data_IF_201627776662
#
_entry.id   IF_201627776662
#
_cell.length_a   1.000
_cell.length_b   1.000
_cell.length_c   1.000
_cell.angle_alpha   90.00
_cell.angle_beta   90.00
_cell.angle_gamma   90.00
#
_symmetry.space_group_name_H-M   'P 1'
#
loop_
_entity.id
_entity.type
_entity.pdbx_description
1 polymer ?
#
# COMPACT_ATOMS: atom_id res chain seq x y z
N UNK A 1 -0.06 0.15 23.62
CA UNK A 1 -0.39 0.92 24.34
C UNK A 1 0.31 2.02 25.11
N UNK A 2 1.76 1.55 25.62
CA UNK A 2 2.95 2.12 26.19
C UNK A 2 3.14 4.02 25.35
N UNK A 3 3.17 3.23 24.06
CA UNK A 3 3.69 3.77 22.45
C UNK A 3 2.54 5.39 22.48
N UNK A 4 1.54 5.22 22.52
CA UNK A 4 0.14 5.93 22.04
C UNK A 4 0.23 6.99 23.57
N UNK A 5 0.22 6.21 25.04
CA UNK A 5 0.41 7.09 25.90
C UNK A 5 1.63 7.89 26.17
N UNK A 6 2.61 7.38 25.53
CA UNK A 6 3.97 8.42 25.43
C UNK A 6 3.58 9.39 24.42
N UNK A 7 2.91 9.47 23.24
CA UNK A 7 2.91 10.12 22.19
C UNK A 7 2.15 11.47 22.57
N UNK A 8 0.77 10.88 23.35
CA UNK A 8 0.00 11.81 23.92
C UNK A 8 0.37 13.12 24.80
N UNK A 9 1.44 12.10 25.85
CA UNK A 9 1.91 12.99 26.53
C UNK A 9 2.99 13.84 26.40
N UNK A 10 3.74 13.38 24.87
CA UNK A 10 5.14 14.21 24.71
C UNK A 10 3.89 15.40 23.36
N UNK A 11 2.89 15.73 23.04
CA UNK A 11 2.06 16.62 22.25
C UNK A 11 1.75 17.58 23.43
N UNK A 12 1.60 17.56 24.87
CA UNK A 12 1.23 18.38 26.19
C UNK A 12 0.24 18.02 26.17
N UNK A 13 -0.44 16.89 25.98
CA UNK A 13 -1.99 16.31 26.44
C UNK A 13 -1.52 15.09 28.00
N UNK A 14 -2.51 15.24 28.51
CA UNK A 14 -2.47 14.44 29.64
C UNK A 14 -2.82 12.99 28.79
N UNK A 15 -1.60 12.00 29.64
CA UNK A 15 -1.89 10.13 29.05
C UNK A 15 -3.52 9.57 30.05
N UNK A 16 -3.80 8.55 29.75
CA UNK A 16 -4.81 8.13 30.66
C UNK A 16 -4.33 7.65 32.08
N UNK A 17 -3.26 7.11 32.36
CA UNK A 17 -2.51 7.47 33.60
C UNK A 17 -2.10 8.80 34.27
N UNK A 18 -2.19 9.30 33.90
CA UNK A 18 -1.68 11.10 34.57
C UNK A 18 -3.37 11.63 34.78
N UNK A 19 -4.65 11.21 34.11
CA UNK A 19 -6.03 11.00 34.23
C UNK A 19 -6.75 10.46 35.61
N UNK A 20 -5.86 9.35 35.85
CA UNK A 20 -6.34 8.17 36.70
C UNK A 20 -7.57 7.46 35.64
N UNK A 21 -7.36 7.23 34.49
CA UNK A 21 -8.35 6.76 33.67
C UNK A 21 -8.14 5.17 33.34
N UNK A 22 -9.42 4.71 33.21
CA UNK A 22 -9.43 3.12 32.41
C UNK A 22 -10.11 3.30 31.17
N UNK A 23 -8.96 3.15 30.11
CA UNK A 23 -9.37 3.23 28.82
C UNK A 23 -9.65 1.40 28.14
N UNK A 24 -10.57 1.52 27.64
CA UNK A 24 -10.87 0.03 27.14
C UNK A 24 -10.53 0.47 25.33
N UNK A 25 -10.00 0.32 24.93
CA UNK A 25 -10.14 -0.14 23.40
C UNK A 25 -10.50 -1.14 22.52
N UNK A 26 -11.90 -1.21 21.88
CA UNK A 26 -12.25 -1.97 20.96
C UNK A 26 -11.87 -2.27 19.79
N UNK A 27 -11.11 -3.29 18.81
CA UNK A 27 -10.90 -3.49 17.90
C UNK A 27 -11.86 -4.60 16.95
N UNK A 28 -12.85 -4.21 16.66
CA UNK A 28 -13.76 -5.36 15.86
C UNK A 28 -13.66 -5.18 14.11
N UNK A 29 -13.89 -6.29 13.61
CA UNK A 29 -14.19 -7.43 14.44
C UNK A 29 -12.90 -8.64 15.18
N UNK A 30 -13.84 -8.99 16.33
CA UNK A 30 -12.88 -9.65 17.32
C UNK A 30 -12.54 -11.19 16.61
N UNK A 31 -12.79 -11.73 15.50
CA UNK A 31 -12.29 -12.27 14.77
C UNK A 31 -11.14 -12.48 14.15
N UNK A 32 -10.76 -11.21 13.18
CA UNK A 32 -9.57 -11.14 12.50
C UNK A 32 -8.95 -10.50 13.27
N UNK A 33 -7.46 -11.39 13.83
CA UNK A 33 -6.16 -10.76 14.18
C UNK A 33 -6.26 -8.97 13.69
N UNK A 34 -5.67 -8.49 14.52
CA UNK A 34 -5.10 -6.79 14.25
C UNK A 34 -3.73 -7.25 14.17
N UNK A 35 -3.07 -6.68 13.16
CA UNK A 35 -1.40 -6.24 13.68
C UNK A 35 -1.46 -4.75 13.00
N UNK A 36 -0.21 -4.57 13.55
CA UNK A 36 0.90 -3.72 13.35
C UNK A 36 0.34 -2.28 13.97
N UNK A 37 0.86 -1.06 13.75
CA UNK A 37 1.10 -0.26 14.93
C UNK A 37 -0.10 1.12 13.85
N UNK A 38 -0.06 0.43 12.58
CA UNK A 38 -0.94 1.48 11.92
C UNK A 38 -2.33 2.35 12.40
N UNK A 39 -2.74 2.14 13.66
CA UNK A 39 -3.81 2.34 14.39
C UNK A 39 -3.41 3.31 15.33
N UNK A 40 -2.44 3.54 15.71
CA UNK A 40 -2.13 4.51 16.57
C UNK A 40 -2.05 5.28 16.50
N UNK A 41 -2.19 6.49 15.61
CA UNK A 41 -2.99 7.76 15.42
C UNK A 41 -4.20 7.44 15.30
N UNK A 42 -4.84 6.51 14.98
CA UNK A 42 -6.69 6.79 15.10
C UNK A 42 -6.60 6.52 16.98
N UNK A 43 -6.41 5.88 17.55
CA UNK A 43 -6.15 5.23 18.93
C UNK A 43 -5.78 6.52 20.01
N UNK A 44 -5.15 7.82 19.44
CA UNK A 44 -4.39 8.78 20.02
C UNK A 44 -5.53 9.49 19.53
N UNK A 45 -5.95 9.98 18.37
CA UNK A 45 -7.01 10.90 18.36
C UNK A 45 -8.85 10.76 19.09
N UNK A 46 -8.52 9.06 19.05
CA UNK A 46 -10.19 8.81 19.44
C UNK A 46 -9.84 9.05 21.09
N UNK A 47 -8.90 8.94 21.63
CA UNK A 47 -8.56 9.24 23.33
C UNK A 47 -8.75 10.67 23.44
N UNK A 48 -8.14 11.24 22.74
CA UNK A 48 -8.07 13.06 23.48
C UNK A 48 -9.36 13.47 23.10
N UNK A 49 -10.36 12.95 21.81
CA UNK A 49 -11.50 13.28 21.35
C UNK A 49 -12.40 12.58 22.44
N UNK A 50 -12.67 11.26 23.26
CA UNK A 50 -13.12 10.94 24.39
C UNK A 50 -12.76 11.79 25.82
N UNK A 51 -12.26 12.05 25.69
CA UNK A 51 -11.05 12.64 26.77
C UNK A 51 -12.13 14.31 27.04
N UNK A 52 -12.52 14.44 25.97
CA UNK A 52 -12.61 16.30 25.72
C UNK A 52 -11.54 16.98 25.46
N UNK A 53 -10.41 16.64 25.34
CA UNK A 53 -9.27 17.47 25.25
C UNK A 53 -9.24 17.99 23.84
N UNK A 54 -10.11 17.33 22.78
CA UNK A 54 -10.16 18.38 21.29
C UNK A 54 -11.43 17.80 20.99
N UNK A 55 -11.76 18.75 20.15
CA UNK A 55 -13.11 18.87 19.65
C UNK A 55 -13.63 18.85 17.94
N UNK A 56 -13.86 18.05 17.40
CA UNK A 56 -14.03 18.05 15.87
C UNK A 56 -14.68 17.28 15.30
N UNK A 57 -15.65 17.44 14.50
CA UNK A 57 -16.36 16.11 13.48
C UNK A 57 -15.12 15.04 13.19
N UNK A 58 -15.81 13.44 13.54
CA UNK A 58 -15.47 12.77 13.29
C UNK A 58 -16.07 11.66 12.21
N UNK A 59 -17.04 12.11 11.60
CA UNK A 59 -17.81 11.27 10.95
C UNK A 59 -16.76 11.67 9.12
N UNK A 60 -17.01 10.34 8.76
CA UNK A 60 -16.21 10.29 7.92
C UNK A 60 -14.47 10.27 7.59
N UNK A 61 -14.58 10.52 8.73
CA UNK A 61 -12.38 10.39 8.12
C UNK A 61 -12.62 8.79 9.29
N UNK A 62 -10.83 9.10 8.62
CA UNK A 62 -9.85 7.57 8.72
C UNK A 62 -8.70 8.21 9.27
N UNK A 63 -8.48 7.77 10.23
CA UNK A 63 -6.71 8.19 10.36
C UNK A 63 -5.52 7.08 10.79
N UNK A 64 -5.09 7.15 9.87
CA UNK A 64 -3.52 5.74 9.94
C UNK A 64 -2.18 6.43 9.68
N UNK A 65 -1.95 5.35 10.76
CA UNK A 65 -0.04 5.99 11.22
C UNK A 65 0.21 5.21 12.20
N UNK A 66 1.74 4.87 11.98
CA UNK A 66 2.21 4.47 13.44
C UNK A 66 3.03 5.88 14.39
N UNK A 67 2.41 5.69 15.59
CA UNK A 67 3.37 6.98 16.39
C UNK A 67 4.40 6.32 17.07
N UNK A 68 5.19 7.48 16.85
CA UNK A 68 6.80 7.29 17.56
C UNK A 68 6.75 7.87 18.89
N UNK A 69 7.62 7.42 20.16
CA UNK A 69 7.40 7.99 21.40
C UNK A 69 7.36 9.41 21.78
N UNK A 70 7.75 10.26 20.37
CA UNK A 70 7.43 11.52 20.46
C UNK A 70 6.65 12.14 19.52
N UNK A 71 5.68 10.98 19.29
CA UNK A 71 4.39 11.50 18.49
C UNK A 71 4.53 11.40 17.03
N UNK A 72 5.71 11.92 16.48
CA UNK A 72 5.75 11.47 15.10
C UNK A 72 4.69 10.33 14.45
N UNK A 73 4.39 10.42 13.29
CA UNK A 73 3.83 9.55 12.27
C UNK A 73 4.64 9.12 11.25
N UNK A 74 4.72 7.97 11.17
CA UNK A 74 5.79 6.99 10.71
C UNK A 74 4.70 6.13 9.45
N UNK A 75 5.14 5.52 8.00
CA UNK A 75 4.85 4.82 6.99
C UNK A 75 4.02 4.38 7.41
N UNK A 76 2.57 3.42 6.61
CA UNK A 76 1.94 2.44 6.77
C UNK A 76 2.03 2.20 5.23
N UNK A 77 2.33 0.84 5.79
CA UNK A 77 2.36 -0.33 4.36
C UNK A 77 0.86 0.03 4.00
N UNK A 78 1.00 -0.90 2.63
CA UNK A 78 -0.46 -0.81 2.48
C UNK A 78 -1.46 0.41 2.66
N UNK A 79 -1.46 1.22 2.09
CA UNK A 79 -2.00 2.57 2.33
C UNK A 79 -2.97 2.59 1.31
N UNK A 80 -2.51 2.42 0.20
CA UNK A 80 -3.81 2.70 -1.43
C UNK A 80 -4.44 1.78 -0.85
N UNK A 81 -4.25 0.09 -0.95
CA UNK A 81 -5.54 -0.60 -0.88
C UNK A 81 -6.76 0.34 0.36
N UNK A 82 -6.00 0.17 1.43
CA UNK A 82 -6.68 0.22 2.82
C UNK A 82 -7.68 2.00 2.33
N UNK A 83 -6.58 3.25 1.59
CA UNK A 83 -7.63 4.24 1.11
C UNK A 83 -9.20 4.03 0.30
N UNK A 84 -8.88 2.84 -0.91
CA UNK A 84 -9.38 2.37 -1.66
C UNK A 84 -11.20 1.61 -0.81
N UNK A 85 -10.95 0.90 -0.20
CA UNK A 85 -11.67 0.49 0.67
C UNK A 85 -12.32 1.43 1.30
N UNK A 86 -11.56 2.18 1.72
CA UNK A 86 -12.09 3.41 3.07
C UNK A 86 -13.20 4.52 2.22
N UNK A 87 -12.83 4.27 1.11
CA UNK A 87 -14.09 5.57 0.03
C UNK A 87 -15.15 4.25 -0.08
N UNK A 88 -14.72 2.71 -0.71
CA UNK A 88 -16.22 2.05 -0.59
C UNK A 88 -16.85 2.08 0.74
N UNK A 89 -16.70 2.53 1.69
CA UNK A 89 -17.15 2.44 2.93
C UNK A 89 -17.98 3.51 3.20
N UNK A 90 -17.37 4.37 2.40
CA UNK A 90 -18.35 6.23 2.30
C UNK A 90 -17.46 7.09 3.64
N UNK A 91 -16.18 6.90 3.58
CA UNK A 91 -15.04 7.82 4.44
C UNK A 91 -14.98 8.85 2.98
N UNK A 92 -14.88 10.15 3.81
CA UNK A 92 -14.64 11.03 2.47
C UNK A 92 -13.26 11.84 3.10
N UNK A 93 -12.23 11.46 4.11
CA UNK A 93 -11.11 12.44 4.65
C UNK A 93 -10.57 11.44 4.92
N UNK A 94 -9.00 11.72 5.43
CA UNK A 94 -8.04 10.50 5.13
C UNK A 94 -6.76 11.44 6.13
N UNK A 95 -5.95 10.86 7.24
CA UNK A 95 -5.06 11.71 7.65
C UNK A 95 -4.30 10.31 7.80
N UNK A 96 -2.88 10.63 6.64
CA UNK A 96 -1.82 10.02 6.74
C UNK A 96 -0.82 10.24 6.89
N UNK A 97 0.74 9.16 6.94
CA UNK A 97 1.76 9.87 7.20
C UNK A 97 2.34 10.58 5.95
N UNK A 98 3.25 11.32 6.35
CA UNK A 98 3.37 12.07 5.18
C UNK A 98 4.61 11.55 4.24
N UNK A 99 5.03 10.46 4.62
CA UNK A 99 6.03 9.31 3.64
C UNK A 99 4.86 8.42 2.71
N UNK A 100 3.81 8.65 3.14
CA UNK A 100 3.04 8.08 1.79
C UNK A 100 2.09 8.66 0.98
N UNK A 101 2.84 9.81 0.61
CA UNK A 101 1.80 11.12 0.09
C UNK A 101 2.16 10.61 -0.98
N UNK A 102 2.90 9.88 -1.65
CA UNK A 102 3.00 8.97 -3.07
C UNK A 102 1.63 8.21 -3.38
N UNK A 103 1.76 7.10 -2.47
CA UNK A 103 0.88 6.04 -2.31
C UNK A 103 -1.21 6.87 -2.61
N UNK A 104 -1.14 7.95 -1.41
CA UNK A 104 -2.32 9.23 -1.07
C UNK A 104 -2.96 9.51 -2.03
N UNK A 105 -1.47 10.08 -2.97
CA UNK A 105 -1.69 11.28 -4.23
C UNK A 105 -2.71 10.04 -5.65
N UNK A 106 -2.72 9.23 -5.20
CA UNK A 106 -2.75 7.98 -6.53
C UNK A 106 -4.46 7.52 -5.69
N UNK A 107 -5.00 7.86 -4.84
CA UNK A 107 -6.36 7.85 -4.26
C UNK A 107 -7.36 7.80 -4.95
N UNK A 108 -8.16 8.02 -5.59
CA UNK A 108 -9.55 8.31 -5.43
C UNK A 108 -10.65 8.95 -5.29
N UNK A 109 -11.32 9.52 -4.77
CA UNK A 109 -12.75 9.78 -4.27
C UNK A 109 -12.51 10.09 -3.00
N UNK A 110 -11.56 10.49 -2.37
CA UNK A 110 -11.20 10.40 -1.03
C UNK A 110 -9.91 11.72 -0.98
N UNK A 111 -10.07 12.77 0.17
CA UNK A 111 -9.37 13.52 0.12
C UNK A 111 -8.16 13.31 1.36
N UNK A 112 -7.24 13.56 0.63
CA UNK A 112 -6.07 12.71 1.61
C UNK A 112 -5.59 14.12 2.37
N UNK A 113 -4.85 14.38 3.88
CA UNK A 113 -3.94 15.11 4.52
C UNK A 113 -2.85 14.11 4.74
N UNK A 114 -1.70 14.93 4.44
CA UNK A 114 -0.35 14.37 5.09
C UNK A 114 0.46 14.69 6.55
N UNK A 115 0.40 13.74 7.09
CA UNK A 115 0.05 14.27 8.35
C UNK A 115 2.21 13.94 9.13
N UNK A 116 2.82 14.58 9.55
CA UNK A 116 4.15 14.40 10.49
C UNK A 116 4.29 14.75 11.83
N UNK A 117 3.27 14.09 12.68
CA UNK A 117 2.93 14.18 13.89
C UNK A 117 1.59 14.26 14.28
N UNK A 118 1.20 13.91 15.37
CA UNK A 118 -0.17 13.59 15.91
C UNK A 118 -0.29 15.17 16.72
N UNK A 119 0.80 16.37 17.16
CA UNK A 119 0.28 17.45 17.21
C UNK A 119 0.06 18.51 15.96
N UNK A 120 0.34 18.22 14.88
CA UNK A 120 0.11 18.87 13.45
C UNK A 120 -1.63 18.27 13.08
N UNK A 121 -1.54 16.94 13.36
CA UNK A 121 -3.22 16.42 13.44
C UNK A 121 -3.86 17.17 13.97
N UNK A 122 -3.70 17.28 15.39
CA UNK A 122 -4.68 18.09 16.46
C UNK A 122 -4.53 19.17 15.75
N UNK A 123 -4.20 20.14 15.66
CA UNK A 123 -4.26 21.73 15.47
C UNK A 123 -5.01 21.70 14.00
N UNK A 124 -4.65 20.62 12.86
CA UNK A 124 -5.84 21.04 12.20
C UNK A 124 -7.42 20.67 12.42
N UNK A 125 -7.31 19.76 13.18
CA UNK A 125 -9.07 19.36 13.57
C UNK A 125 -9.43 19.68 14.47
N UNK A 126 -8.86 20.83 15.21
CA UNK A 126 -9.06 21.78 16.06
C UNK A 126 -9.61 23.45 15.44
N UNK A 127 -8.85 23.74 14.14
CA UNK A 127 -8.98 24.30 13.47
C UNK A 127 -7.91 25.66 13.96
N UNK A 128 -6.86 25.32 14.29
CA UNK A 128 -5.48 25.70 14.71
C UNK A 128 -4.89 26.33 13.52
N UNK A 129 -4.58 25.25 12.51
CA UNK A 129 -4.00 24.99 11.58
C UNK A 129 -4.79 24.94 10.56
N UNK A 130 -4.89 25.21 9.10
CA UNK A 130 -5.78 24.75 8.04
C UNK A 130 -4.62 23.78 7.40
N UNK A 131 -4.46 22.50 6.81
CA UNK A 131 -3.33 21.67 6.18
C UNK A 131 -4.36 22.02 4.42
N UNK A 132 -3.43 21.74 3.47
CA UNK A 132 -3.75 21.24 2.31
C UNK A 132 -3.58 20.30 1.58
N UNK A 133 -5.02 19.55 1.29
CA UNK A 133 -5.02 18.06 0.73
C UNK A 133 -3.73 17.69 0.04
N UNK A 134 -3.66 16.68 -0.20
CA UNK A 134 -2.49 15.87 -0.80
C UNK A 134 -2.86 16.29 -2.41
N UNK A 135 -2.49 16.98 -3.41
CA UNK A 135 -2.65 16.66 -4.71
C UNK A 135 -2.41 15.51 -5.56
N UNK A 136 -3.67 15.06 -6.23
CA UNK A 136 -3.29 14.26 -6.90
C UNK A 136 -2.56 14.22 -8.24
N UNK A 137 -1.65 13.10 -8.30
CA UNK A 137 -1.03 13.03 -9.68
C UNK A 137 -1.76 12.51 -10.48
N UNK A 138 -2.20 13.25 -11.61
CA UNK A 138 -2.77 13.31 -12.88
C UNK A 138 -2.28 12.82 -13.99
N UNK A 139 -1.15 13.39 -14.02
CA UNK A 139 -0.16 13.15 -15.23
C UNK A 139 0.89 11.64 -14.78
N UNK A 140 0.74 10.68 -14.82
CA UNK A 140 1.66 9.83 -14.42
C UNK A 140 2.41 9.75 -15.75
N UNK A 141 3.04 10.06 -16.26
CA UNK A 141 4.33 9.60 -17.28
C UNK A 141 5.49 8.72 -16.52
N UNK A 142 5.01 7.40 -16.52
CA UNK A 142 5.94 6.38 -16.81
C UNK A 142 6.56 5.83 -17.95
N UNK A 143 8.00 6.01 -17.39
CA UNK A 143 9.11 5.18 -18.07
C UNK A 143 8.80 3.49 -18.11
N UNK A 144 8.97 3.02 -18.97
CA UNK A 144 8.70 1.38 -19.37
C UNK A 144 9.51 0.68 -18.37
N UNK A 145 9.51 -0.09 -18.17
CA UNK A 145 10.40 -0.89 -17.50
C UNK A 145 11.30 -1.65 -18.34
N UNK A 146 13.06 -1.58 -18.25
CA UNK A 146 14.02 -2.14 -18.64
C UNK A 146 14.03 -3.31 -19.05
N UNK A 147 12.42 -3.59 -20.00
CA UNK A 147 12.78 -5.31 -20.81
C UNK A 147 13.10 -5.48 -21.77
N UNK A 148 14.07 -6.66 -21.75
CA UNK A 148 14.77 -6.82 -23.00
C UNK A 148 13.45 -6.76 -24.27
N UNK A 149 14.26 -6.34 -25.42
CA UNK A 149 12.83 -5.99 -26.55
C UNK A 149 13.31 -7.66 -26.81
N UNK A 150 11.72 -7.58 -27.30
CA UNK A 150 11.80 -8.61 -28.02
C UNK A 150 12.20 -9.11 -29.60
N UNK A 151 12.37 -8.23 -30.14
CA UNK A 151 12.88 -7.91 -31.33
C UNK A 151 14.52 -7.78 -31.70
N UNK A 152 14.95 -7.82 -30.27
CA UNK A 152 17.11 -8.26 -30.00
C UNK A 152 17.00 -9.78 -30.20
N UNK A 153 15.96 -10.72 -30.03
CA UNK A 153 16.01 -11.92 -29.89
C UNK A 153 16.20 -12.19 -31.22
N UNK A 154 16.81 -12.97 -31.74
CA UNK A 154 16.78 -13.61 -33.32
C UNK A 154 16.71 -14.66 -33.70
N UNK A 155 16.30 -15.72 -32.76
CA UNK A 155 16.37 -16.92 -33.20
C UNK A 155 14.88 -17.34 -32.31
N UNK A 156 14.41 -18.59 -32.86
CA UNK A 156 12.57 -19.28 -32.41
C UNK A 156 11.66 -18.33 -32.73
N UNK A 157 11.27 -18.28 -33.97
CA UNK A 157 10.47 -17.21 -34.44
C UNK A 157 9.34 -18.25 -34.08
N UNK A 158 8.88 -19.59 -33.93
CA UNK A 158 7.82 -20.13 -33.98
C UNK A 158 7.53 -19.64 -32.01
N UNK A 159 8.66 -19.59 -31.21
CA UNK A 159 8.09 -19.79 -29.83
C UNK A 159 7.97 -17.89 -29.85
N UNK A 160 8.69 -17.01 -29.95
CA UNK A 160 8.06 -15.78 -31.07
C UNK A 160 6.79 -15.11 -30.69
N UNK A 161 6.25 -16.36 -31.90
CA UNK A 161 4.63 -16.05 -32.26
C UNK A 161 3.71 -16.61 -31.25
N UNK A 162 4.21 -17.98 -31.07
CA UNK A 162 3.35 -18.06 -29.17
C UNK A 162 3.29 -16.94 -28.00
N UNK A 163 4.15 -16.29 -27.84
CA UNK A 163 4.79 -15.12 -26.84
C UNK A 163 3.01 -14.64 -27.56
N UNK A 164 3.21 -13.16 -28.82
CA UNK A 164 2.60 -13.01 -29.12
C UNK A 164 1.05 -13.04 -29.11
N UNK A 165 0.79 -14.38 -29.57
CA UNK A 165 -0.65 -15.46 -29.17
C UNK A 165 -0.62 -15.21 -27.37
N UNK A 166 -0.23 -15.72 -26.91
CA UNK A 166 -0.20 -15.48 -25.62
C UNK A 166 -0.82 -14.43 -24.96
N UNK A 167 0.29 -12.95 -25.15
CA UNK A 167 -0.03 -11.93 -24.67
C UNK A 167 -1.27 -11.13 -25.04
N UNK A 168 -1.19 -11.30 -26.72
CA UNK A 168 -2.50 -10.73 -26.86
C UNK A 168 -4.03 -11.20 -26.60
N UNK A 169 -3.74 -12.51 -26.23
CA UNK A 169 -5.27 -13.45 -25.92
C UNK A 169 -5.25 -13.73 -24.23
N UNK A 170 -4.20 -12.86 -23.40
CA UNK A 170 -4.36 -13.55 -21.82
C UNK A 170 -3.92 -14.97 -21.31
N UNK A 171 -3.35 -15.51 -22.93
CA UNK A 171 -3.01 -16.98 -22.39
C UNK A 171 -1.82 -17.16 -21.57
N UNK A 172 -1.90 -18.57 -20.85
CA UNK A 172 -0.93 -19.20 -20.17
C UNK A 172 0.02 -19.42 -21.08
N UNK A 173 1.03 -19.70 -21.51
CA UNK A 173 2.29 -20.60 -22.01
C UNK A 173 3.53 -20.98 -21.39
N UNK A 174 3.81 -22.28 -22.18
CA UNK A 174 4.60 -23.11 -21.42
C UNK A 174 6.03 -23.38 -22.56
N UNK A 175 7.29 -22.66 -21.81
CA UNK A 175 8.63 -22.79 -22.80
C UNK A 175 9.06 -23.94 -22.20
N UNK A 176 9.24 -25.21 -23.23
CA UNK A 176 9.98 -26.81 -23.19
C UNK A 176 11.18 -26.47 -24.36
N UNK A 177 12.15 -27.46 -24.00
CA UNK A 177 13.47 -27.36 -24.46
C UNK A 177 14.52 -27.84 -23.51
N UNK A 178 15.67 -28.05 -24.13
CA UNK A 178 16.87 -27.98 -23.56
C UNK A 178 17.27 -26.69 -22.85
N UNK A 179 18.46 -26.87 -22.30
CA UNK A 179 19.42 -26.12 -21.45
C UNK A 179 20.01 -25.58 -22.49
N UNK A 180 20.12 -23.90 -22.60
CA UNK A 180 21.13 -22.77 -23.42
C UNK A 180 19.74 -22.91 -24.53
N UNK A 181 18.88 -22.89 -25.13
CA UNK A 181 18.04 -22.80 -25.82
C UNK A 181 17.18 -20.83 -25.54
N UNK A 182 17.68 -20.24 -24.75
CA UNK A 182 16.85 -18.94 -24.81
C UNK A 182 16.07 -18.61 -23.66
N UNK A 183 15.05 -20.10 -23.17
CA UNK A 183 13.74 -20.30 -22.94
C UNK A 183 13.61 -18.52 -21.81
N UNK A 184 14.76 -18.75 -20.74
CA UNK A 184 14.48 -16.96 -19.82
C UNK A 184 14.56 -16.41 -20.47
N UNK A 185 15.42 -16.09 -21.49
CA UNK A 185 15.72 -14.81 -22.53
C UNK A 185 13.87 -14.69 -22.68
N UNK A 186 13.50 -15.52 -23.94
CA UNK A 186 12.23 -15.16 -24.18
C UNK A 186 10.96 -14.88 -23.26
N UNK A 187 10.82 -15.79 -22.04
CA UNK A 187 10.29 -15.53 -20.94
C UNK A 187 10.59 -13.88 -20.39
N UNK A 188 11.63 -13.27 -20.43
CA UNK A 188 11.75 -11.87 -19.82
C UNK A 188 11.49 -10.80 -20.71
N UNK A 189 11.84 -11.35 -22.12
CA UNK A 189 11.10 -10.38 -23.25
C UNK A 189 9.63 -10.69 -23.68
N UNK A 190 9.17 -11.19 -23.00
CA UNK A 190 7.83 -11.34 -23.18
C UNK A 190 7.01 -10.50 -22.39
N UNK A 191 7.34 -9.92 -21.32
CA UNK A 191 7.26 -8.06 -20.52
C UNK A 191 7.01 -7.33 -21.76
N UNK A 192 7.99 -6.93 -22.76
CA UNK A 192 8.28 -6.40 -23.44
C UNK A 192 6.47 -5.77 -24.73
N UNK A 193 6.40 -7.06 -24.79
CA UNK A 193 5.00 -7.13 -25.20
C UNK A 193 3.79 -6.64 -25.10
N UNK A 194 3.63 -6.58 -23.65
CA UNK A 194 2.27 -6.90 -22.58
C UNK A 194 1.82 -5.40 -22.95
N UNK A 195 0.80 -5.11 -23.01
CA UNK A 195 -0.05 -3.62 -22.94
C UNK A 195 0.15 -3.17 -21.35
N UNK A 196 0.09 -1.95 -21.65
CA UNK A 196 0.01 -1.60 -20.30
C UNK A 196 -1.37 -1.91 -19.66
N UNK A 197 -0.89 -2.12 -17.90
CA UNK A 197 -2.29 -1.59 -17.42
C UNK A 197 -3.14 -0.62 -17.11
N UNK A 198 -4.39 -1.00 -17.42
CA UNK A 198 -5.28 -0.03 -17.18
C UNK A 198 -5.23 0.32 -15.82
N UNK A 199 -5.90 1.91 -15.40
CA UNK A 199 -5.57 2.41 -14.07
C UNK A 199 -6.44 1.65 -12.80
N UNK A 200 -7.72 1.10 -13.18
CA UNK A 200 -7.90 0.05 -12.74
C UNK A 200 -7.15 -1.04 -12.13
N UNK A 201 -6.61 -1.80 -12.77
CA UNK A 201 -5.05 -3.15 -12.74
C UNK A 201 -4.29 -2.46 -12.09
N UNK A 202 -3.49 -1.16 -12.36
CA UNK A 202 -2.55 -0.58 -12.12
C UNK A 202 -2.45 -0.25 -10.54
N UNK A 203 -3.52 0.09 -9.84
CA UNK A 203 -4.43 0.43 -8.55
C UNK A 203 -4.36 -0.96 -8.10
N UNK A 204 -4.92 -2.15 -8.13
CA UNK A 204 -4.70 -3.52 -8.01
C UNK A 204 -3.17 -3.96 -7.75
N UNK A 205 -2.61 -4.07 -8.65
CA UNK A 205 -1.32 -4.60 -8.72
C UNK A 205 -0.35 -3.85 -7.83
N UNK A 206 -0.23 -1.96 -7.84
CA UNK A 206 0.19 -1.39 -6.88
C UNK A 206 0.03 -1.93 -5.07
N UNK A 207 -1.45 -1.62 -5.24
CA UNK A 207 -1.70 -2.03 -3.85
C UNK A 207 -1.45 -3.58 -3.17
N UNK A 208 -0.97 -4.63 -4.11
CA UNK A 208 -0.88 -5.99 -3.58
C UNK A 208 0.91 -5.83 -3.41
N UNK A 209 1.67 -5.11 -4.43
CA UNK A 209 2.19 -4.89 -4.12
C UNK A 209 3.21 -3.59 -2.85
N UNK A 210 1.91 -2.92 -2.25
CA UNK A 210 2.23 -1.70 -1.11
C UNK A 210 1.82 -2.97 -0.04
N UNK A 211 1.14 -3.69 -0.05
CA UNK A 211 0.55 -4.31 1.21
C UNK A 211 1.94 -5.68 1.54
N UNK A 212 2.30 -5.89 0.11
CA UNK A 212 3.34 -7.13 0.30
C UNK A 212 5.13 -6.43 0.75
N UNK A 213 4.83 -4.97 0.76
CA UNK A 213 6.38 -3.74 1.42
C UNK A 213 6.81 -4.11 0.23
N UNK A 214 6.66 -4.33 -1.04
CA UNK A 214 8.01 -4.65 -2.49
C UNK A 214 7.56 -3.78 -2.97
N UNK A 215 6.77 -2.65 -3.05
CA UNK A 215 6.69 -1.34 -3.84
C UNK A 215 8.11 -0.68 -3.60
N UNK A 216 8.50 -0.53 -4.56
CA UNK A 216 9.68 0.71 -4.94
C UNK A 216 9.33 2.22 -4.64
N UNK A 217 8.37 2.74 -5.57
CA UNK A 217 8.00 4.02 -6.01
C UNK A 217 7.60 3.79 -6.95
N UNK A 218 5.90 4.62 -6.55
CA UNK A 218 4.86 5.19 -7.55
C UNK A 218 4.23 3.99 -7.78
N UNK A 219 3.05 4.16 -9.23
CA UNK A 219 1.81 3.26 -9.07
C UNK A 219 3.07 2.49 -10.48
N UNK A 220 2.38 0.81 -10.49
CA UNK A 220 2.86 0.00 -11.27
C UNK A 220 1.62 -0.08 -12.85
N UNK A 221 2.55 0.41 -13.53
CA UNK A 221 1.69 0.46 -15.07
C UNK A 221 1.92 -0.60 -16.21
N UNK A 222 2.81 -1.36 -15.35
CA UNK A 222 3.24 -2.60 -16.36
C UNK A 222 3.41 -4.04 -15.86
N UNK A 223 2.73 -5.27 -16.45
CA UNK A 223 2.45 -6.45 -15.58
C UNK A 223 3.99 -6.53 -14.85
N UNK A 224 4.53 -6.94 -13.51
CA UNK A 224 4.87 -7.09 -12.87
C UNK A 224 5.73 -8.56 -13.20
N UNK A 225 7.27 -8.68 -13.63
CA UNK A 225 7.88 -9.70 -14.76
C UNK A 225 8.63 -10.56 -12.58
N UNK A 226 8.03 -11.75 -12.42
CA UNK A 226 8.55 -12.38 -11.22
C UNK A 226 8.83 -13.68 -11.46
N UNK A 227 10.33 -14.23 -11.00
CA UNK A 227 11.12 -15.43 -11.61
C UNK A 227 11.28 -15.98 -10.63
N UNK A 228 10.68 -16.40 -9.31
CA UNK A 228 11.05 -17.50 -8.63
C UNK A 228 12.19 -18.76 -8.57
N UNK A 229 12.92 -18.81 -7.23
CA UNK A 229 13.78 -19.84 -7.71
C UNK A 229 13.30 -21.13 -7.54
N UNK A 230 13.79 -22.17 -8.67
CA UNK A 230 13.07 -23.59 -8.42
C UNK A 230 13.28 -24.08 -6.97
N UNK A 231 13.99 -23.66 -6.17
CA UNK A 231 13.73 -24.49 -4.40
C UNK A 231 12.69 -23.62 -3.91
N UNK A 232 12.14 -23.02 -4.22
CA UNK A 232 11.61 -21.56 -3.64
C UNK A 232 10.20 -22.81 -2.78
N UNK A 233 9.82 -22.28 -1.44
CA UNK A 233 9.19 -23.32 -0.77
C UNK A 233 7.73 -23.10 -1.09
N UNK A 234 6.29 -23.90 -0.86
CA UNK A 234 5.00 -23.70 -1.21
C UNK A 234 4.88 -22.51 -1.14
N UNK A 235 4.74 -22.21 0.78
CA UNK A 235 4.51 -20.85 0.87
C UNK A 235 4.99 -19.23 0.41
N UNK A 236 6.43 -19.85 -0.33
CA UNK A 236 6.60 -18.75 -0.92
C UNK A 236 6.29 -18.30 -2.43
N UNK A 237 5.47 -19.54 -3.10
CA UNK A 237 4.73 -19.44 -4.15
C UNK A 237 3.55 -18.87 -3.96
N UNK A 238 2.78 -19.55 -3.29
CA UNK A 238 1.33 -19.35 -3.13
C UNK A 238 1.03 -18.34 -2.22
N UNK A 239 1.67 -17.98 -1.26
CA UNK A 239 1.36 -17.14 0.02
C UNK A 239 0.83 -17.69 1.06
N UNK A 240 0.90 -17.44 2.30
CA UNK A 240 0.11 -17.61 3.45
C UNK A 240 1.11 -17.30 4.56
N UNK A 241 0.96 -18.52 5.41
CA UNK A 241 2.05 -18.59 6.82
C UNK A 241 1.48 -17.88 7.88
N UNK A 242 1.83 -18.29 8.94
CA UNK A 242 1.58 -17.76 10.61
C UNK A 242 0.68 -15.82 10.25
N UNK A 243 1.49 -15.19 9.24
CA UNK A 243 1.15 -14.20 8.87
C UNK A 243 0.86 -14.15 7.48
N UNK A 244 0.02 -14.38 7.23
CA UNK A 244 -0.33 -14.16 5.47
C UNK A 244 0.47 -12.78 4.82
N UNK A 245 1.07 -13.76 4.34
CA UNK A 245 1.46 -12.69 3.11
C UNK A 245 1.38 -13.25 1.51
N UNK A 246 1.24 -12.14 0.11
CA UNK A 246 1.51 -12.51 -0.69
C UNK A 246 2.29 -13.35 -1.41
N UNK A 247 2.09 -14.37 -2.19
CA UNK A 247 3.34 -15.36 -2.69
C UNK A 247 3.54 -14.75 -3.81
N UNK A 248 4.96 -15.14 -4.56
CA UNK A 248 5.25 -14.57 -5.97
C UNK A 248 4.00 -14.74 -7.13
N UNK A 249 2.98 -15.73 -6.68
CA UNK A 249 1.71 -15.72 -7.81
C UNK A 249 1.23 -14.33 -7.88
N UNK A 250 0.46 -14.03 -6.94
CA UNK A 250 0.10 -13.43 -6.53
C UNK A 250 1.25 -11.67 -7.04
N UNK A 251 2.10 -11.28 -6.33
CA UNK A 251 3.00 -10.70 -6.91
C UNK A 251 3.26 -10.81 -8.49
N UNK A 252 2.95 -11.36 -9.26
CA UNK A 252 3.15 -11.65 -10.73
C UNK A 252 1.71 -11.08 -11.69
N UNK A 253 0.67 -10.76 -10.42
CA UNK A 253 -0.67 -10.29 -11.22
C UNK A 253 -0.68 -8.87 -11.64
#
# INVERSE_FOLDING_TARGET
KDRVSAAVKNTGYQSPKQKNQKVIISLAPADVRKEGPSFDLAMAVTYLKAAEDIHFNSEKKIFLGELSLEGNVSKVSGLLPILCQAREHGFMEAFVPIDNIREASLAQGITAYAVSSLAQTIKHLSGEIEMKPIQRIENLNFEPPNFTDMNIIRVNETAKRGLEIAGGGAHNILLSGPPGTGKTMLAHSFCSILPPLTYEQSIEVTGIHSAARTLKEGLIVYPPFRSPHHTASYPSIVGGGAFPRPGEITLAH
#
